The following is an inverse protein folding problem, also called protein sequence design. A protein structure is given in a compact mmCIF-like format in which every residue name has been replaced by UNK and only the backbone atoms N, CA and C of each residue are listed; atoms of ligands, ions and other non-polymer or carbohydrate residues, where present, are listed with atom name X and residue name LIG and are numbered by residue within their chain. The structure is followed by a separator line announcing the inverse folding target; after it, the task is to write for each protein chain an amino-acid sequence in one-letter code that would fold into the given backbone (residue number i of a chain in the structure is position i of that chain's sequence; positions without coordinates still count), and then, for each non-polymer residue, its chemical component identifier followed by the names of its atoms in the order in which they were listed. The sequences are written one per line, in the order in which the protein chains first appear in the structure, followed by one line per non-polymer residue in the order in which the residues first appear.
data_IF_793623656178
#
_entry.id   IF_793623656178
#
_cell.length_a   1.000
_cell.length_b   1.000
_cell.length_c   1.000
_cell.angle_alpha   90.00
_cell.angle_beta   90.00
_cell.angle_gamma   90.00
#
_symmetry.space_group_name_H-M   'P 1'
#
loop_
_entity.id
_entity.type
_entity.pdbx_description
1 polymer ?
#
# COMPACT_ATOMS: atom_id res chain seq x y z
N UNK A 1 -78.02 -18.97 -44.90
CA UNK A 1 -77.93 -18.11 -43.39
C UNK A 1 -76.80 -18.04 -42.70
N UNK A 2 -76.22 -16.98 -43.26
CA UNK A 2 -75.04 -16.43 -42.31
C UNK A 2 -74.77 -16.22 -40.93
N UNK A 3 -73.82 -17.06 -40.30
CA UNK A 3 -73.61 -16.38 -38.63
C UNK A 3 -72.18 -16.82 -38.46
N UNK A 4 -71.70 -14.90 -38.84
CA UNK A 4 -70.28 -14.69 -38.64
C UNK A 4 -70.56 -14.45 -37.22
N UNK A 5 -69.29 -14.97 -36.45
CA UNK A 5 -68.91 -14.87 -35.17
C UNK A 5 -67.66 -14.53 -35.34
N UNK A 6 -67.37 -13.04 -34.85
CA UNK A 6 -66.07 -12.02 -34.82
C UNK A 6 -65.37 -12.99 -33.47
N UNK A 7 -63.85 -12.73 -33.44
CA UNK A 7 -63.40 -13.39 -32.49
C UNK A 7 -62.87 -12.14 -31.48
N UNK A 8 -63.11 -12.55 -30.13
CA UNK A 8 -63.01 -11.54 -28.97
C UNK A 8 -61.69 -11.37 -29.05
N UNK A 9 -61.32 -10.13 -28.76
CA UNK A 9 -59.99 -9.30 -28.71
C UNK A 9 -59.60 -9.24 -27.12
N UNK A 10 -59.15 -10.75 -26.73
CA UNK A 10 -57.98 -10.76 -25.20
C UNK A 10 -57.57 -9.58 -25.08
N UNK A 11 -58.03 -8.28 -24.21
CA UNK A 11 -56.83 -7.48 -23.79
C UNK A 11 -56.10 -7.81 -22.71
N UNK A 12 -54.19 -7.95 -23.30
CA UNK A 12 -53.66 -7.86 -22.67
C UNK A 12 -53.43 -7.04 -21.80
N UNK A 13 -52.96 -7.40 -20.34
CA UNK A 13 -52.91 -6.44 -19.08
C UNK A 13 -51.53 -5.65 -19.62
N UNK A 14 -51.37 -4.35 -19.48
CA UNK A 14 -50.48 -3.76 -19.64
C UNK A 14 -49.62 -4.00 -18.46
N UNK A 15 -48.12 -4.84 -18.38
CA UNK A 15 -47.30 -4.76 -18.03
C UNK A 15 -46.86 -3.59 -16.97
N UNK A 16 -47.09 -3.32 -15.70
CA UNK A 16 -46.80 -2.37 -14.88
C UNK A 16 -45.57 -2.51 -14.74
N UNK A 17 -44.92 -1.09 -15.50
CA UNK A 17 -43.40 -0.31 -15.55
C UNK A 17 -43.07 -0.95 -13.91
N UNK A 18 -41.81 -1.54 -14.17
CA UNK A 18 -41.28 -1.21 -12.52
C UNK A 18 -41.12 0.45 -11.72
N UNK A 19 -41.95 0.99 -11.12
CA UNK A 19 -41.78 2.13 -10.14
C UNK A 19 -40.44 2.53 -10.05
N UNK A 20 -40.05 3.43 -11.22
CA UNK A 20 -38.82 3.35 -10.95
C UNK A 20 -38.50 4.08 -9.30
N UNK A 21 -37.73 3.48 -8.55
CA UNK A 21 -37.15 4.00 -7.19
C UNK A 21 -36.66 5.26 -7.45
N UNK A 22 -38.01 6.49 -7.04
CA UNK A 22 -36.97 7.84 -6.60
C UNK A 22 -36.06 8.07 -5.70
N UNK A 23 -35.03 7.52 -6.23
CA UNK A 23 -33.64 8.31 -5.19
C UNK A 23 -33.70 9.53 -4.57
N UNK A 24 -34.66 9.81 -4.27
CA UNK A 24 -34.93 11.18 -3.42
C UNK A 24 -33.79 11.55 -3.07
N UNK A 25 -33.67 12.82 -4.19
CA UNK A 25 -32.69 13.91 -3.75
C UNK A 25 -32.61 14.37 -2.66
N UNK A 26 -31.58 13.98 -1.71
CA UNK A 26 -31.51 14.80 -0.42
C UNK A 26 -31.05 16.42 -0.77
N UNK A 27 -31.91 16.80 -0.52
CA UNK A 27 -32.02 18.69 -0.97
C UNK A 27 -30.65 19.21 -1.13
N UNK A 28 -30.07 19.57 -2.05
CA UNK A 28 -29.05 20.68 -2.26
C UNK A 28 -28.45 21.27 -0.73
N UNK A 29 -28.87 21.57 -0.01
CA UNK A 29 -28.44 21.65 0.97
C UNK A 29 -28.16 20.96 2.11
N UNK A 30 -28.28 19.64 2.29
CA UNK A 30 -27.83 18.68 2.97
C UNK A 30 -26.39 18.17 2.64
N UNK A 31 -26.90 18.03 0.51
CA UNK A 31 -25.12 18.04 0.05
C UNK A 31 -24.46 18.91 0.44
N UNK A 32 -24.35 19.91 0.29
CA UNK A 32 -23.71 20.86 0.54
C UNK A 32 -23.22 21.22 2.36
N UNK A 33 -24.11 21.06 3.16
CA UNK A 33 -23.75 20.90 4.69
C UNK A 33 -23.28 19.73 5.25
N UNK A 34 -23.49 18.58 4.14
CA UNK A 34 -22.43 17.61 4.51
C UNK A 34 -21.11 17.66 3.73
N UNK A 35 -20.80 17.98 2.45
CA UNK A 35 -19.45 18.40 1.93
C UNK A 35 -18.59 19.66 2.82
N UNK A 36 -19.63 20.59 3.43
CA UNK A 36 -18.58 21.63 4.38
C UNK A 36 -17.99 21.17 5.59
N UNK A 37 -18.65 19.81 5.99
CA UNK A 37 -18.52 19.08 7.42
C UNK A 37 -16.55 18.98 6.72
N UNK A 38 -16.78 17.63 5.89
CA UNK A 38 -15.85 16.91 5.51
C UNK A 38 -14.59 17.56 5.07
N UNK A 39 -15.17 18.80 4.68
CA UNK A 39 -13.96 20.11 3.96
C UNK A 39 -13.41 20.57 5.22
N UNK A 40 -14.59 20.97 6.08
CA UNK A 40 -13.99 21.54 7.05
C UNK A 40 -12.95 20.69 8.27
N UNK A 41 -13.17 19.01 8.28
CA UNK A 41 -12.70 18.16 9.01
C UNK A 41 -11.06 18.03 8.53
N UNK A 42 -11.17 17.56 7.16
CA UNK A 42 -9.72 17.33 6.18
C UNK A 42 -8.97 18.61 6.52
N UNK A 43 -9.51 19.80 6.51
CA UNK A 43 -8.58 21.28 6.48
C UNK A 43 -8.53 21.37 7.99
N UNK A 44 -8.90 21.04 9.07
CA UNK A 44 -8.66 21.46 10.36
C UNK A 44 -7.67 20.11 10.83
N UNK A 45 -8.12 18.79 10.64
CA UNK A 45 -7.43 17.66 11.16
C UNK A 45 -6.41 17.22 9.98
N UNK A 46 -5.85 17.43 8.35
CA UNK A 46 -4.99 17.02 7.97
C UNK A 46 -4.57 18.54 7.18
N UNK A 47 -4.81 19.49 6.61
CA UNK A 47 -4.43 20.65 6.43
C UNK A 47 -3.44 21.09 6.79
N UNK A 48 -4.00 21.83 8.20
CA UNK A 48 -3.63 22.75 9.02
C UNK A 48 -2.16 22.10 9.96
N UNK A 49 -1.98 20.77 10.63
CA UNK A 49 -0.92 19.94 11.01
C UNK A 49 0.26 19.91 10.68
N UNK A 50 -0.29 20.07 8.77
CA UNK A 50 1.05 19.56 7.19
C UNK A 50 1.53 20.76 7.31
N UNK A 51 1.02 22.29 7.16
CA UNK A 51 1.30 23.31 7.21
C UNK A 51 2.10 23.63 8.31
N UNK A 52 1.77 23.53 9.35
CA UNK A 52 2.92 23.77 10.77
C UNK A 52 3.90 22.56 10.50
N UNK A 53 4.18 21.97 10.13
CA UNK A 53 5.20 20.92 9.79
C UNK A 53 6.18 21.42 8.94
N UNK A 54 5.38 22.26 7.89
CA UNK A 54 6.15 22.97 6.44
C UNK A 54 6.69 23.94 6.89
N UNK A 55 6.06 25.04 7.98
CA UNK A 55 6.45 26.01 8.73
C UNK A 55 7.32 26.06 9.35
N UNK A 56 7.23 24.85 10.37
CA UNK A 56 8.61 24.78 11.16
C UNK A 56 9.72 24.13 10.81
N UNK A 57 10.01 23.65 9.63
CA UNK A 57 11.06 23.12 8.74
C UNK A 57 11.89 24.51 8.56
N UNK A 58 11.66 25.43 7.97
CA UNK A 58 12.19 26.88 7.90
C UNK A 58 12.19 27.82 9.20
N UNK A 59 12.33 27.21 10.36
CA UNK A 59 12.60 27.74 11.32
C UNK A 59 13.81 27.51 12.11
N UNK A 60 14.38 28.01 13.06
CA UNK A 60 15.62 27.99 13.32
C UNK A 60 15.52 27.37 14.88
N UNK A 61 15.98 26.54 15.38
CA UNK A 61 16.25 25.36 16.24
C UNK A 61 16.50 26.53 17.59
N UNK A 62 15.84 26.38 18.64
CA UNK A 62 16.56 27.07 20.12
C UNK A 62 16.10 26.20 20.98
N UNK A 63 17.03 26.12 22.51
CA UNK A 63 16.92 25.25 23.33
C UNK A 63 15.97 25.40 24.27
N UNK A 64 15.13 26.61 24.30
CA UNK A 64 14.24 26.83 25.19
C UNK A 64 12.85 26.71 24.98
N UNK A 65 12.86 27.11 23.74
CA UNK A 65 11.12 27.48 22.82
C UNK A 65 10.86 26.16 21.58
N UNK A 66 12.34 25.69 21.42
CA UNK A 66 12.03 24.42 19.84
C UNK A 66 12.06 25.26 19.24
N UNK A 67 11.56 25.87 18.22
CA UNK A 67 11.38 26.68 17.56
C UNK A 67 11.70 28.40 17.51
N UNK A 68 12.62 29.18 16.98
CA UNK A 68 12.49 30.50 17.08
C UNK A 68 12.79 31.06 15.33
N UNK A 69 12.54 32.27 15.08
CA UNK A 69 12.81 33.27 13.91
C UNK A 69 14.59 33.27 14.55
N UNK A 70 15.51 33.34 12.96
CA UNK A 70 14.58 34.61 11.68
C UNK A 70 14.28 32.37 10.77
N UNK A 71 13.78 32.58 10.03
CA UNK A 71 13.15 32.29 8.83
C UNK A 71 14.66 31.24 7.95
N UNK A 72 14.80 30.26 7.93
CA UNK A 72 16.41 29.45 7.19
C UNK A 72 15.89 28.20 6.41
N UNK A 73 17.13 28.52 5.61
CA UNK A 73 17.11 27.23 4.54
C UNK A 73 18.16 26.16 5.28
N UNK A 74 18.99 26.75 5.99
CA UNK A 74 19.80 25.82 6.84
C UNK A 74 19.56 24.47 7.34
N UNK A 75 18.26 23.70 8.04
CA UNK A 75 17.68 22.42 7.46
C UNK A 75 17.45 22.07 6.57
N UNK A 76 17.83 22.25 5.35
CA UNK A 76 17.55 22.01 4.26
C UNK A 76 19.10 21.61 3.47
N UNK A 77 19.50 22.24 3.41
CA UNK A 77 21.35 22.11 3.77
C UNK A 77 21.69 21.13 4.24
N UNK A 78 21.77 21.25 5.46
CA UNK A 78 21.98 19.90 6.16
C UNK A 78 21.24 18.61 5.74
N UNK A 79 20.10 18.56 5.36
CA UNK A 79 20.08 16.99 4.58
C UNK A 79 20.44 16.80 3.25
N UNK A 80 21.00 17.79 2.68
CA UNK A 80 22.11 17.92 2.04
C UNK A 80 23.08 16.60 2.30
N UNK A 81 23.60 16.77 3.39
CA UNK A 81 25.30 16.17 4.20
C UNK A 81 25.14 14.45 3.27
N UNK A 82 26.51 14.08 3.50
CA UNK A 82 26.18 12.75 2.51
C UNK A 82 25.81 11.39 3.61
N UNK A 83 25.86 11.83 4.93
CA UNK A 83 25.61 10.87 6.05
C UNK A 83 23.81 10.67 5.62
N UNK A 84 23.12 12.04 5.92
CA UNK A 84 21.84 11.85 5.42
C UNK A 84 21.19 11.46 4.33
N UNK A 85 22.18 11.71 3.10
CA UNK A 85 21.94 11.27 1.85
C UNK A 85 21.96 9.57 2.09
N UNK A 86 23.00 8.67 2.54
CA UNK A 86 23.14 7.48 2.76
C UNK A 86 22.17 6.92 4.17
N UNK A 87 21.44 7.53 4.49
CA UNK A 87 20.12 6.78 5.28
C UNK A 87 19.38 7.00 3.97
N UNK A 88 18.88 8.34 3.52
CA UNK A 88 17.78 7.97 2.82
C UNK A 88 17.84 6.56 1.68
N UNK A 89 19.03 6.88 1.02
CA UNK A 89 19.44 6.22 -0.13
C UNK A 89 19.01 4.55 0.54
N UNK A 90 19.41 4.07 1.83
CA UNK A 90 19.57 2.82 2.17
C UNK A 90 18.02 2.26 2.66
N UNK A 91 17.43 3.54 3.10
CA UNK A 91 15.69 3.21 3.34
C UNK A 91 15.15 3.24 2.06
N UNK A 92 15.40 3.87 1.25
CA UNK A 92 14.69 3.34 -0.11
C UNK A 92 14.84 2.29 -0.55
N UNK A 93 16.12 1.53 -0.51
CA UNK A 93 16.67 0.36 -0.92
C UNK A 93 15.90 -0.95 0.19
N UNK A 94 16.10 -0.63 1.14
CA UNK A 94 15.07 -1.45 1.54
C UNK A 94 13.65 -1.41 1.80
N UNK A 95 13.09 -0.50 1.22
CA UNK A 95 11.65 -0.51 1.25
C UNK A 95 11.38 -1.00 -0.13
N UNK A 96 12.53 -1.04 -1.08
CA UNK A 96 12.16 -1.40 -3.04
C UNK A 96 12.82 -2.88 -2.46
N UNK A 97 13.31 -3.39 -1.60
CA UNK A 97 13.79 -5.00 -1.70
C UNK A 97 12.48 -5.70 -1.13
N UNK A 98 11.22 -4.94 0.01
CA UNK A 98 10.57 -5.20 0.72
C UNK A 98 9.18 -5.47 0.28
N UNK A 99 8.93 -4.41 -1.16
CA UNK A 99 8.07 -4.48 -1.76
C UNK A 99 8.57 -5.50 -3.08
N UNK A 100 9.40 -5.85 -3.49
CA UNK A 100 10.02 -6.78 -4.24
C UNK A 100 9.85 -7.96 -3.74
N UNK A 101 10.15 -8.26 -2.65
CA UNK A 101 9.43 -9.59 -1.81
C UNK A 101 7.92 -10.09 -1.93
N UNK A 102 7.68 -8.71 -1.35
CA UNK A 102 6.15 -8.74 -1.17
C UNK A 102 5.45 -8.99 -2.50
N UNK A 103 6.02 -8.48 -3.73
CA UNK A 103 5.31 -8.73 -4.87
C UNK A 103 5.53 -10.35 -5.36
N UNK A 104 6.74 -10.90 -5.56
CA UNK A 104 7.12 -11.84 -5.68
C UNK A 104 6.38 -12.84 -5.09
N UNK A 105 6.10 -12.74 -3.94
CA UNK A 105 5.19 -13.47 -3.01
C UNK A 105 3.86 -13.52 -2.88
N UNK A 106 2.93 -12.45 -2.94
CA UNK A 106 1.83 -11.95 -2.77
C UNK A 106 1.25 -12.07 -4.27
N UNK A 107 2.03 -11.61 -5.54
CA UNK A 107 1.69 -11.97 -6.70
C UNK A 107 1.07 -13.05 -7.21
N UNK A 108 1.82 -14.63 -6.95
CA UNK A 108 1.61 -16.27 -7.30
C UNK A 108 0.41 -16.45 -5.70
N UNK A 109 0.23 -15.77 -4.72
CA UNK A 109 -0.46 -15.83 -3.43
C UNK A 109 -2.06 -15.66 -3.91
N UNK A 110 -1.65 -14.55 -4.10
CA UNK A 110 -3.00 -13.60 -4.87
C UNK A 110 -3.81 -13.99 -5.96
N UNK A 111 -2.80 -15.01 -7.01
CA UNK A 111 -3.44 -15.70 -8.51
C UNK A 111 -4.11 -17.17 -7.80
N UNK A 112 -3.39 -17.40 -6.78
CA UNK A 112 -4.05 -18.90 -6.51
C UNK A 112 -5.30 -18.91 -5.62
N UNK A 113 -5.04 -17.80 -4.54
CA UNK A 113 -6.57 -17.26 -3.97
C UNK A 113 -7.45 -17.15 -4.93
N UNK A 114 -7.50 -16.22 -6.05
CA UNK A 114 -8.68 -15.61 -6.73
C UNK A 114 -9.19 -17.14 -7.48
N UNK A 115 -8.69 -17.95 -7.98
CA UNK A 115 -8.85 -19.34 -8.52
C UNK A 115 -9.09 -20.02 -7.69
N UNK A 116 -9.06 -20.39 -6.27
CA UNK A 116 -9.65 -21.35 -5.11
C UNK A 116 -11.37 -21.25 -5.25
N UNK A 117 -11.82 -22.63 -4.91
CA UNK A 117 -13.22 -22.21 -4.84
C UNK A 117 -14.01 -20.97 -3.61
N UNK A 118 -14.66 -20.01 -3.83
CA UNK A 118 -15.37 -19.30 -3.27
C UNK A 118 -15.24 -19.15 -1.85
N UNK A 119 -15.34 -20.35 -1.09
CA UNK A 119 -15.32 -20.69 0.65
C UNK A 119 -13.83 -21.03 0.97
N UNK A 120 -12.98 -21.57 0.07
CA UNK A 120 -11.50 -21.28 0.05
C UNK A 120 -10.78 -19.97 0.27
N UNK A 121 -11.74 -19.10 -0.88
CA UNK A 121 -11.30 -17.26 -1.27
C UNK A 121 -11.50 -16.70 0.26
N UNK A 122 -12.49 -16.78 0.44
CA UNK A 122 -13.20 -16.16 1.81
C UNK A 122 -12.12 -16.80 3.26
N UNK A 123 -12.21 -17.46 2.91
CA UNK A 123 -11.27 -18.36 4.24
C UNK A 123 -9.71 -18.13 4.18
N UNK A 124 -9.07 -17.47 3.17
CA UNK A 124 -7.56 -17.51 3.29
C UNK A 124 -7.27 -16.25 2.92
N UNK A 125 -8.38 -15.34 2.33
CA UNK A 125 -8.41 -14.04 2.68
C UNK A 125 -9.05 -13.27 3.97
N UNK A 126 -9.49 -13.97 5.17
CA UNK A 126 -10.04 -13.80 6.25
C UNK A 126 -8.71 -13.61 6.94
N UNK A 127 -8.03 -14.78 6.92
CA UNK A 127 -6.94 -15.55 7.38
C UNK A 127 -5.15 -14.11 7.22
N UNK A 128 -5.47 -14.10 6.10
CA UNK A 128 -4.52 -13.12 5.47
C UNK A 128 -4.61 -11.53 6.20
N UNK A 129 -6.49 -11.05 6.67
CA UNK A 129 -6.54 -10.03 6.91
C UNK A 129 -6.47 -10.26 8.91
N UNK A 130 -7.18 -10.88 9.42
CA UNK A 130 -6.70 -11.06 11.07
C UNK A 130 -6.35 -10.70 11.71
N UNK A 131 -4.37 -10.86 11.34
CA UNK A 131 -3.31 -10.29 11.90
C UNK A 131 -3.67 -8.90 12.45
N UNK A 132 -4.06 -8.37 11.60
CA UNK A 132 -4.58 -6.54 11.45
C UNK A 132 -5.43 -6.46 13.00
N UNK A 133 -6.23 -7.13 13.19
CA UNK A 133 -6.70 -6.60 14.80
C UNK A 133 -5.64 -7.11 15.94
N UNK A 134 -4.69 -7.47 15.22
CA UNK A 134 -3.65 -7.42 16.95
C UNK A 134 -2.73 -6.29 16.81
N UNK A 135 -2.10 -5.55 17.59
CA UNK A 135 -1.51 -4.44 17.52
C UNK A 135 -0.43 -4.38 16.61
N UNK A 136 -0.01 -3.91 15.92
CA UNK A 136 1.24 -3.97 15.12
C UNK A 136 2.83 -4.30 15.88
N UNK A 137 2.52 -3.05 16.73
CA UNK A 137 3.71 -3.68 18.00
C UNK A 137 4.08 -4.99 18.71
N UNK A 138 3.01 -5.53 18.96
CA UNK A 138 2.90 -7.02 19.35
C UNK A 138 3.14 -8.26 18.53
N UNK A 139 2.92 -7.95 17.26
CA UNK A 139 3.45 -8.96 16.70
C UNK A 139 4.60 -8.81 16.18
N UNK A 140 5.25 -8.08 16.12
CA UNK A 140 6.68 -7.46 15.78
C UNK A 140 7.71 -7.70 16.91
N UNK A 141 7.18 -7.40 18.15
CA UNK A 141 7.76 -8.84 19.43
C UNK A 141 8.06 -10.14 18.97
N UNK A 142 6.97 -10.92 18.86
CA UNK A 142 6.52 -11.83 18.46
C UNK A 142 7.43 -12.08 17.44
N UNK A 143 7.45 -11.74 16.12
CA UNK A 143 8.59 -11.78 14.92
C UNK A 143 10.15 -12.02 15.84
N UNK A 144 10.28 -10.91 16.63
CA UNK A 144 11.73 -10.86 17.06
C UNK A 144 11.96 -11.83 18.33
N UNK A 145 10.92 -12.67 18.83
CA UNK A 145 11.16 -13.39 19.59
C UNK A 145 11.30 -14.78 18.84
N UNK A 146 10.90 -15.19 17.66
CA UNK A 146 10.91 -16.22 16.81
C UNK A 146 12.56 -15.96 16.01
N UNK A 147 12.86 -14.57 15.51
CA UNK A 147 14.35 -14.58 15.03
C UNK A 147 15.61 -14.54 16.08
N UNK A 148 14.99 -14.67 17.33
CA UNK A 148 15.81 -14.39 18.60
C UNK A 148 16.97 -15.69 18.18
N UNK A 149 18.35 -15.39 18.59
CA UNK A 149 18.97 -16.81 18.22
C UNK A 149 18.29 -17.92 18.92
N UNK A 150 18.18 -17.62 20.22
CA UNK A 150 17.69 -19.08 21.10
C UNK A 150 16.10 -18.81 20.75
N UNK A 151 15.85 -18.38 19.71
CA UNK A 151 14.17 -18.43 19.33
C UNK A 151 13.95 -19.75 18.68
N UNK A 152 12.36 -19.58 18.14
CA UNK A 152 11.37 -20.84 18.07
C UNK A 152 12.51 -21.34 16.30
N UNK A 153 12.75 -20.49 15.95
CA UNK A 153 13.24 -20.76 14.15
C UNK A 153 14.36 -21.38 14.32
N UNK A 154 15.57 -21.12 15.26
CA UNK A 154 16.78 -20.96 15.61
C UNK A 154 16.81 -22.59 15.92
N UNK A 155 16.16 -22.88 16.98
CA UNK A 155 15.73 -24.01 17.61
C UNK A 155 15.36 -25.40 16.81
N UNK A 156 14.04 -24.78 15.68
CA UNK A 156 13.78 -25.89 14.82
C UNK A 156 14.77 -26.46 13.95
N UNK A 157 15.39 -25.37 13.29
CA UNK A 157 16.46 -25.42 12.56
C UNK A 157 17.57 -26.56 13.01
N UNK A 158 18.01 -26.06 14.46
CA UNK A 158 18.91 -26.96 14.98
C UNK A 158 18.20 -28.13 14.95
N UNK A 159 17.64 -28.56 15.41
CA UNK A 159 16.73 -29.22 15.91
C UNK A 159 16.62 -30.77 14.64
N UNK A 160 16.06 -30.08 13.12
CA UNK A 160 16.60 -30.68 11.83
C UNK A 160 17.91 -30.91 11.20
N UNK A 161 18.64 -30.36 12.28
CA UNK A 161 20.20 -30.52 11.73
C UNK A 161 20.40 -29.92 10.35
N UNK A 162 19.55 -28.74 9.92
CA UNK A 162 20.05 -28.10 8.91
C UNK A 162 20.94 -27.18 9.10
N UNK A 163 21.52 -26.41 10.19
CA UNK A 163 22.34 -25.53 10.94
C UNK A 163 22.84 -26.34 11.99
N UNK A 164 24.15 -25.96 11.88
CA UNK A 164 24.95 -26.35 13.06
C UNK A 164 24.79 -25.24 14.43
N UNK A 165 25.21 -23.91 13.82
CA UNK A 165 25.37 -22.78 15.12
C UNK A 165 23.82 -22.13 15.14
N UNK A 166 23.72 -21.73 16.03
CA UNK A 166 21.93 -20.67 16.36
C UNK A 166 22.30 -19.86 15.34
N UNK A 167 20.77 -19.76 14.58
CA UNK A 167 21.25 -18.25 13.38
C UNK A 167 20.73 -16.85 14.67
N UNK A 168 22.19 -16.26 13.61
CA UNK A 168 21.86 -14.34 14.10
C UNK A 168 21.49 -13.73 13.11
N UNK A 169 20.12 -13.92 12.82
CA UNK A 169 19.48 -12.90 12.16
C UNK A 169 19.05 -11.51 12.50
N UNK A 170 18.65 -11.48 13.76
CA UNK A 170 18.28 -10.54 14.68
C UNK A 170 19.60 -8.77 14.57
N UNK A 171 18.83 -8.13 14.67
CA UNK A 171 19.67 -6.25 14.44
C UNK A 171 20.13 -6.43 13.23
N UNK A 172 19.78 -7.66 11.92
CA UNK A 172 20.14 -7.32 10.97
C UNK A 172 19.56 -6.56 9.89
N UNK A 173 20.07 -5.96 8.23
CA UNK A 173 18.90 -5.87 7.41
C UNK A 173 18.34 -6.76 6.96
N UNK A 174 18.02 -8.00 7.24
CA UNK A 174 17.60 -9.24 6.93
C UNK A 174 16.52 -9.48 7.65
N UNK A 175 16.62 -9.24 8.98
CA UNK A 175 15.44 -8.84 9.85
C UNK A 175 14.61 -7.94 10.23
N UNK A 176 15.38 -6.68 9.23
CA UNK A 176 13.90 -5.53 8.90
C UNK A 176 13.29 -6.11 7.83
N UNK A 177 13.80 -6.14 6.84
CA UNK A 177 13.40 -6.52 5.51
C UNK A 177 12.28 -7.69 5.96
N UNK A 178 12.50 -8.51 6.78
CA UNK A 178 11.17 -9.90 7.05
C UNK A 178 10.58 -9.22 7.81
N UNK A 179 10.98 -8.73 9.01
CA UNK A 179 9.70 -7.52 9.58
C UNK A 179 8.67 -6.77 8.68
N UNK A 180 9.27 -6.26 7.86
CA UNK A 180 8.78 -5.15 6.77
C UNK A 180 7.63 -6.10 5.94
N UNK A 181 8.22 -6.69 5.24
CA UNK A 181 7.63 -8.24 4.71
C UNK A 181 6.17 -8.87 5.75
N UNK A 182 6.61 -9.29 6.36
CA UNK A 182 5.11 -9.42 7.10
C UNK A 182 4.07 -8.40 7.57
N UNK A 183 4.46 -7.61 8.44
CA UNK A 183 3.75 -6.26 8.17
C UNK A 183 3.02 -6.11 6.98
N UNK A 184 3.58 -5.64 5.85
CA UNK A 184 3.02 -4.95 4.71
C UNK A 184 2.57 -6.33 3.62
N UNK A 185 2.62 -7.43 3.53
CA UNK A 185 2.55 -8.31 2.78
C UNK A 185 1.07 -8.65 2.54
N UNK A 186 -0.29 -8.08 3.45
CA UNK A 186 -1.51 -8.30 2.95
C UNK A 186 -1.95 -6.50 1.89
N UNK A 187 -1.21 -5.53 2.63
CA UNK A 187 -1.26 -4.40 1.44
C UNK A 187 -0.75 -4.75 -0.24
N UNK A 188 0.29 -5.29 -0.27
CA UNK A 188 0.35 -6.01 -1.65
C UNK A 188 -0.54 -7.13 -2.09
N UNK A 189 -1.21 -8.37 -1.64
CA UNK A 189 -2.02 -9.00 -1.78
C UNK A 189 -3.11 -8.89 -2.36
N UNK A 190 -4.08 -7.33 -1.19
CA UNK A 190 -5.40 -6.78 -1.50
C UNK A 190 -5.52 -6.29 -2.77
N UNK A 191 -4.88 -5.33 -3.42
CA UNK A 191 -5.01 -4.95 -4.15
C UNK A 191 -4.90 -5.84 -5.86
N UNK A 192 -3.68 -6.78 -5.29
CA UNK A 192 -3.61 -7.69 -6.95
C UNK A 192 -4.50 -8.85 -6.47
N UNK A 193 -5.33 -9.28 -5.28
CA UNK A 193 -6.33 -10.25 -5.14
C UNK A 193 -7.70 -8.99 -6.15
N UNK A 194 -7.94 -8.66 -5.51
CA UNK A 194 -8.80 -7.44 -6.39
C UNK A 194 -9.04 -7.66 -7.73
N UNK A 195 -8.06 -7.30 -8.68
CA UNK A 195 -7.33 -7.52 -9.70
C UNK A 195 -7.85 -8.93 -10.33
N UNK A 196 -7.36 -9.75 -9.81
CA UNK A 196 -7.58 -10.98 -10.46
C UNK A 196 -8.38 -11.87 -10.49
N UNK A 197 -9.86 -11.46 -9.45
CA UNK A 197 -11.29 -11.65 -9.25
C UNK A 197 -12.17 -11.11 -10.45
N UNK A 198 -11.51 -9.65 -10.43
CA UNK A 198 -12.12 -9.17 -12.11
C UNK A 198 -11.37 -9.38 -13.32
N UNK A 199 -10.83 -10.47 -13.67
CA UNK A 199 -9.90 -11.02 -14.70
C UNK A 199 -10.25 -12.11 -15.34
N UNK A 200 -11.40 -11.67 -16.42
CA UNK A 200 -12.69 -12.17 -17.02
C UNK A 200 -11.41 -13.64 -17.63
N UNK A 201 -12.08 -14.72 -17.25
CA UNK A 201 -11.01 -16.76 -17.80
C UNK A 201 -11.15 -15.96 -19.29
N UNK A 202 -12.34 -15.30 -20.05
CA UNK A 202 -12.44 -15.27 -21.28
C UNK A 202 -10.86 -15.14 -22.17
N UNK A 203 -10.24 -14.22 -21.51
CA UNK A 203 -9.23 -13.32 -22.24
C UNK A 203 -7.94 -14.64 -22.29
N UNK A 204 -7.93 -15.63 -20.92
CA UNK A 204 -7.14 -16.80 -20.78
C UNK A 204 -7.28 -17.45 -22.36
N UNK A 205 -8.53 -17.86 -22.24
CA UNK A 205 -9.44 -18.72 -23.31
C UNK A 205 -8.93 -18.58 -24.92
N UNK A 206 -9.34 -17.11 -25.07
CA UNK A 206 -9.09 -16.46 -26.57
C UNK A 206 -7.27 -16.60 -26.66
N UNK A 207 -6.48 -16.12 -25.61
CA UNK A 207 -4.57 -16.37 -25.78
C UNK A 207 -4.39 -17.95 -26.32
N UNK A 208 -5.21 -18.81 -25.65
CA UNK A 208 -4.77 -20.34 -26.37
C UNK A 208 -5.42 -21.01 -27.46
N UNK A 209 -6.71 -20.05 -27.82
CA UNK A 209 -7.30 -20.12 -28.99
C UNK A 209 -6.17 -19.17 -29.80
N UNK A 210 -5.70 -18.94 -29.99
CA UNK A 210 -4.58 -17.77 -31.33
C UNK A 210 -3.26 -18.70 -30.50
N UNK A 211 -3.29 -19.95 -30.05
CA UNK A 211 -1.76 -20.65 -30.25
C UNK A 211 -0.77 -20.40 -29.02
N UNK A 212 -1.32 -18.96 -28.17
CA UNK A 212 -0.23 -18.99 -27.19
C UNK A 212 0.10 -20.20 -25.83
N UNK A 213 1.47 -20.19 -25.38
CA UNK A 213 1.71 -21.13 -24.47
C UNK A 213 1.21 -20.41 -23.48
N UNK A 214 1.75 -21.17 -22.26
CA UNK A 214 1.31 -20.53 -20.72
C UNK A 214 2.24 -19.51 -20.32
N UNK A 215 3.67 -19.18 -20.90
CA UNK A 215 4.19 -18.27 -20.58
C UNK A 215 3.78 -16.43 -21.08
N UNK A 216 3.90 -17.42 -22.64
CA UNK A 216 3.21 -16.24 -23.41
C UNK A 216 2.05 -15.65 -22.94
N UNK A 217 0.90 -16.61 -22.47
CA UNK A 217 -0.15 -15.56 -22.08
C UNK A 217 0.11 -15.17 -20.71
N UNK A 218 1.07 -15.68 -19.76
CA UNK A 218 1.27 -15.08 -18.46
C UNK A 218 1.67 -13.57 -19.33
N UNK A 219 3.01 -13.64 -20.20
CA UNK A 219 3.35 -12.19 -20.09
C UNK A 219 2.60 -10.79 -21.26
N UNK A 220 1.86 -11.68 -21.86
CA UNK A 220 0.99 -10.54 -23.11
C UNK A 220 -0.24 -10.23 -22.75
N UNK A 221 -0.88 -11.17 -21.77
CA UNK A 221 -2.53 -11.36 -21.42
C UNK A 221 -2.37 -11.10 -19.63
N UNK A 222 -1.81 -12.19 -19.09
CA UNK A 222 -2.25 -11.78 -17.14
C UNK A 222 -1.41 -10.46 -16.60
N UNK A 223 -0.50 -10.11 -17.24
CA UNK A 223 1.01 -9.28 -16.38
C UNK A 223 0.46 -7.86 -16.95
N UNK A 224 0.11 -7.75 -18.24
CA UNK A 224 -0.80 -6.49 -18.20
C UNK A 224 -1.85 -5.95 -18.02
N UNK A 225 -2.81 -6.62 -17.58
CA UNK A 225 -4.18 -6.69 -17.75
C UNK A 225 -4.28 -6.61 -15.74
N UNK A 226 -3.13 -7.42 -14.96
CA UNK A 226 -3.09 -7.24 -14.04
C UNK A 226 -2.38 -5.77 -13.01
N UNK A 227 -1.29 -5.27 -14.14
CA UNK A 227 -0.35 -4.14 -13.97
C UNK A 227 -1.31 -3.22 -13.14
N UNK A 228 -2.91 -2.68 -13.05
CA UNK A 228 -3.12 -2.01 -12.20
C UNK A 228 -2.82 -2.34 -10.75
N UNK A 229 -3.28 -3.40 -10.24
CA UNK A 229 -3.23 -3.94 -9.41
C UNK A 229 -1.64 -4.07 -8.74
N UNK A 230 -0.91 -4.68 -9.59
CA UNK A 230 1.18 -4.51 -9.02
C UNK A 230 1.14 -3.19 -9.00
N UNK A 231 0.72 -2.22 -9.53
CA UNK A 231 1.18 -0.87 -9.16
C UNK A 231 0.34 -0.15 -8.10
N UNK A 232 -0.99 -0.48 -7.65
CA UNK A 232 -1.75 0.09 -6.19
C UNK A 232 -0.92 -1.24 -5.53
N UNK A 233 -0.17 -2.10 -5.32
CA UNK A 233 0.39 -2.96 -4.19
C UNK A 233 1.99 -2.15 -3.68
N UNK A 234 2.49 -1.96 -4.91
CA UNK A 234 4.00 -1.49 -4.28
C UNK A 234 3.68 -0.06 -4.41
N UNK A 235 2.34 0.65 -4.22
CA UNK A 235 2.85 1.95 -3.64
C UNK A 235 2.51 1.78 -2.38
N UNK A 236 1.14 0.87 -1.73
CA UNK A 236 1.02 0.48 -0.50
C UNK A 236 1.96 -0.23 -0.02
N UNK A 237 3.41 -0.86 -0.39
CA UNK A 237 3.89 -0.80 0.88
C UNK A 237 5.46 -0.36 0.83
N UNK A 238 5.69 0.27 -0.47
CA UNK A 238 7.06 1.11 -0.38
C UNK A 238 6.72 2.69 0.59
N UNK A 239 6.03 3.26 -0.01
CA UNK A 239 5.49 4.51 0.64
C UNK A 239 5.80 4.20 2.59
N UNK A 240 4.54 3.22 2.85
CA UNK A 240 5.12 3.38 4.37
C UNK A 240 6.14 2.63 4.74
N UNK A 241 7.15 1.34 4.34
CA UNK A 241 8.03 0.92 4.03
C UNK A 241 9.38 1.91 4.74
N UNK A 242 9.22 2.83 4.04
CA UNK A 242 10.23 3.53 3.85
C UNK A 242 9.79 4.86 5.35
N UNK A 243 8.82 4.90 6.29
CA UNK A 243 8.93 5.35 7.55
C UNK A 243 8.45 4.81 9.12
N UNK A 244 8.19 3.16 8.36
CA UNK A 244 7.87 2.25 9.61
C UNK A 244 9.35 2.47 10.43
N UNK A 245 9.59 3.09 11.06
CA UNK A 245 10.93 3.40 11.99
C UNK A 245 10.66 2.44 12.99
N UNK A 246 9.74 1.86 13.91
CA UNK A 246 9.54 1.17 14.81
C UNK A 246 9.57 -0.55 14.89
N UNK A 247 9.91 -0.70 13.21
CA UNK A 247 10.30 -2.14 12.39
C UNK A 247 12.25 -2.02 12.79
N UNK A 248 12.77 -1.31 11.84
CA UNK A 248 14.06 -0.87 12.39
C UNK A 248 14.33 -0.43 13.92
N UNK A 249 13.99 -0.10 15.21
CA UNK A 249 14.10 -0.19 16.32
C UNK A 249 14.17 -1.37 16.95
N UNK A 250 13.31 -2.20 16.48
CA UNK A 250 12.97 -3.33 17.23
C UNK A 250 13.90 -5.00 16.49
N UNK A 251 13.82 -4.59 15.51
CA UNK A 251 14.85 -6.00 14.65
C UNK A 251 16.05 -5.65 13.78
N UNK A 252 15.68 -4.37 13.76
CA UNK A 252 17.26 -4.06 12.85
C UNK A 252 18.51 -3.17 14.23
N UNK A 253 18.53 -2.94 15.19
CA UNK A 253 19.22 -2.35 15.89
C UNK A 253 19.97 -0.99 15.60
N UNK A 254 20.96 -0.29 16.07
CA UNK A 254 21.53 0.58 16.07
C UNK A 254 21.81 1.07 14.10
N UNK A 255 21.98 -0.07 13.63
CA UNK A 255 22.91 -0.03 12.31
C UNK A 255 21.97 -0.05 11.28
N UNK A 256 20.87 -0.05 11.56
CA UNK A 256 19.94 -0.50 10.24
C UNK A 256 18.71 0.53 10.17
N UNK A 257 19.16 2.37 10.43
CA UNK A 257 18.22 3.12 10.50
C UNK A 257 17.20 3.19 9.32
N UNK A 258 15.87 3.34 9.37
CA UNK A 258 15.54 4.30 8.58
C UNK A 258 15.05 5.68 8.52
N UNK A 259 14.96 6.42 7.62
CA UNK A 259 14.40 7.94 7.61
C UNK A 259 13.39 7.97 8.52
N UNK A 260 12.95 7.25 9.12
CA UNK A 260 11.85 7.46 10.06
C UNK A 260 12.63 7.35 11.29
N UNK A 261 13.23 6.85 11.64
CA UNK A 261 14.62 6.70 12.94
C UNK A 261 14.96 8.26 12.61
N UNK A 262 15.47 8.85 12.07
CA UNK A 262 16.16 9.87 12.03
C UNK A 262 15.25 10.88 12.72
N UNK A 263 13.81 11.31 11.94
CA UNK A 263 12.93 11.81 12.08
C UNK A 263 12.59 11.88 13.58
N UNK A 264 12.38 10.71 13.91
CA UNK A 264 11.57 10.18 15.20
C UNK A 264 12.74 10.90 16.55
N UNK A 265 14.36 10.46 15.79
CA UNK A 265 14.92 10.87 17.05
C UNK A 265 15.53 12.55 17.08
N UNK A 266 15.14 13.19 15.89
CA UNK A 266 15.19 14.72 16.26
C UNK A 266 14.29 15.11 16.75
N UNK A 267 13.07 14.81 16.27
CA UNK A 267 11.58 15.06 17.21
C UNK A 267 11.54 14.90 19.02
N UNK A 268 12.23 13.78 19.40
CA UNK A 268 12.39 13.46 20.51
C UNK A 268 13.60 13.10 21.43
N UNK A 269 14.92 12.76 20.83
CA UNK A 269 16.01 12.40 21.99
C UNK A 269 17.07 13.90 21.85
N UNK A 270 17.05 14.56 19.96
CA UNK A 270 17.93 15.81 19.82
C UNK A 270 16.97 17.13 20.17
N UNK A 271 15.52 16.92 20.03
CA UNK A 271 14.91 17.82 20.24
C UNK A 271 15.03 19.65 18.87
N UNK A 272 15.62 19.00 17.73
CA UNK A 272 15.27 19.70 16.84
C UNK A 272 14.37 19.65 15.89
N UNK A 273 13.70 19.95 16.19
CA UNK A 273 12.09 20.18 15.42
C UNK A 273 12.32 20.80 14.10
N UNK A 274 12.90 21.70 13.88
CA UNK A 274 12.92 22.21 12.64
C UNK A 274 13.72 21.34 11.65
N UNK A 275 14.15 20.71 11.99
CA UNK A 275 15.17 19.56 11.25
C UNK A 275 14.56 18.16 10.87
N UNK A 276 13.89 17.57 12.20
CA UNK A 276 12.82 16.71 11.90
C UNK A 276 11.82 17.33 10.90
N UNK A 277 11.31 18.54 11.40
CA UNK A 277 10.35 19.03 10.33
C UNK A 277 10.64 18.68 8.78
N UNK A 278 11.67 19.38 8.53
CA UNK A 278 12.55 19.37 7.06
C UNK A 278 12.66 17.96 6.61
N UNK A 279 12.97 17.33 7.23
CA UNK A 279 13.24 15.93 6.95
C UNK A 279 11.84 15.33 6.50
N UNK A 280 11.01 14.90 7.26
CA UNK A 280 9.39 14.76 7.33
C UNK A 280 8.96 15.31 5.89
N UNK A 281 9.16 16.77 5.67
CA UNK A 281 8.66 17.35 4.18
C UNK A 281 9.65 16.71 3.06
N UNK A 282 10.72 16.59 3.65
CA UNK A 282 11.77 15.82 2.33
C UNK A 282 10.84 14.52 1.94
N UNK A 283 10.28 13.59 2.59
CA UNK A 283 9.70 12.68 2.51
C UNK A 283 8.93 12.21 2.29
N UNK A 284 7.90 13.25 2.63
CA UNK A 284 6.28 13.72 2.05
C UNK A 284 6.80 13.88 0.00
N UNK A 285 7.36 14.66 0.21
CA UNK A 285 8.14 15.31 -1.23
C UNK A 285 8.76 14.10 -2.15
N UNK A 286 9.38 13.30 -1.23
CA UNK A 286 9.64 11.58 -2.31
C UNK A 286 8.81 10.90 -2.43
N UNK A 287 7.64 10.61 -1.53
CA UNK A 287 6.64 10.27 -1.48
C UNK A 287 5.75 10.34 -2.92
N UNK A 288 5.37 11.68 -2.78
CA UNK A 288 4.39 12.48 -3.78
C UNK A 288 5.09 12.27 -5.25
N UNK A 289 6.04 12.63 -5.20
CA UNK A 289 7.07 12.34 -6.64
C UNK A 289 6.79 11.10 -7.18
N UNK A 290 6.93 9.92 -6.09
CA UNK A 290 6.91 8.48 -6.63
C UNK A 290 5.02 8.22 -6.80
N UNK A 291 4.42 8.92 -6.30
CA UNK A 291 2.99 8.92 -6.67
C UNK A 291 2.65 9.34 -8.05
N UNK A 292 3.55 10.45 -8.29
CA UNK A 292 3.07 11.54 -9.42
C UNK A 292 3.94 10.69 -10.90
N UNK A 293 4.99 9.96 -10.67
CA UNK A 293 5.85 9.15 -11.41
C UNK A 293 4.70 8.02 -11.50
N UNK A 294 4.15 7.11 -10.53
CA UNK A 294 3.33 6.46 -10.93
C UNK A 294 2.30 6.64 -11.86
N UNK A 295 1.91 7.87 -11.90
CA UNK A 295 0.30 8.31 -12.34
C UNK A 295 0.60 8.80 -13.43
N UNK A 296 1.76 9.20 -14.08
CA UNK A 296 2.38 9.48 -15.27
C UNK A 296 2.56 8.26 -16.14
N UNK A 297 3.16 7.36 -15.48
CA UNK A 297 3.26 6.18 -15.95
C UNK A 297 2.00 5.26 -16.44
N UNK A 298 1.30 5.31 -15.34
CA UNK A 298 0.17 4.09 -15.88
C UNK A 298 -0.86 4.78 -16.90
N UNK A 299 -0.64 6.88 -16.85
CA UNK A 299 -1.52 6.74 -18.14
C UNK A 299 -0.90 6.69 -19.48
N UNK A 300 0.31 6.31 -19.75
CA UNK A 300 0.98 5.69 -20.74
C UNK A 300 0.70 4.64 -21.55
N UNK A 301 0.36 3.74 -20.46
CA UNK A 301 -0.34 2.01 -20.64
C UNK A 301 -1.58 2.18 -20.54
N UNK A 302 -2.82 3.11 -20.46
CA UNK A 302 -3.83 3.23 -20.39
C UNK A 302 -4.19 3.79 -22.11
N UNK A 303 -2.95 4.72 -22.74
CA UNK A 303 -3.48 5.16 -23.58
C UNK A 303 -2.98 4.15 -24.78
N UNK A 304 -2.03 3.26 -24.79
CA UNK A 304 -1.58 2.84 -25.90
C UNK A 304 -2.92 1.91 -26.83
N UNK A 305 -4.25 1.07 -25.61
CA UNK A 305 -5.23 0.06 -25.81
C UNK A 305 -6.21 1.09 -26.57
N UNK A 306 -6.10 2.40 -26.16
CA UNK A 306 -7.11 3.45 -27.42
C UNK A 306 -6.71 3.36 -28.80
N UNK A 307 -5.52 3.53 -28.83
CA UNK A 307 -5.13 4.06 -30.27
C UNK A 307 -4.99 3.09 -31.08
N UNK A 308 -4.97 1.94 -30.83
CA UNK A 308 -4.71 0.59 -32.06
C UNK A 308 -5.92 -0.05 -32.14
N UNK A 309 -7.11 0.29 -31.96
CA UNK A 309 -8.64 -0.42 -32.16
C UNK A 309 -9.26 0.95 -32.46
N UNK A 310 -8.57 1.86 -33.37
CA UNK A 310 -9.63 3.06 -34.08
C UNK A 310 -8.77 2.99 -35.59
#
# INVERSE_FOLDING_TARGET
MNNTTSPSTSSVPAATAPAAVIAKQGGRGFQRATLFVIWAWLIIFALIPNILVIAASFLTRDEDKFLTLPVTMGNYIRLIDPLYLKVFLHSLSMAGMTTIICLLLGYPFAYLVSKADKKWQSLLMLLLVIPFWTNSLVRLYAVKLIMAANGLLSTLLLNLGLINEPLQILYTQKAVIGGLVYLLFPFMVLPLYAVFVDLRDDYILASKDLGANKLQTFWYVILPLTTPGIISGVLLVLLPAMGMFYVADILGGSRNLLVGNIIKSQFLDARDWPFGAAASVLLTLAMALLIIAYRASSKRIGKTDYNEVA
#
